data_IF_734570310837
#
_entry.id   IF_734570310837
#
_cell.length_a   1.000
_cell.length_b   1.000
_cell.length_c   1.000
_cell.angle_alpha   90.00
_cell.angle_beta   90.00
_cell.angle_gamma   90.00
#
_symmetry.space_group_name_H-M   'P 1'
#
loop_
_entity.id
_entity.type
_entity.pdbx_description
1 polymer ?
#
# COMPACT_ATOMS: atom_id res chain seq x y z
N UNK A 1 23.48 -18.86 1.78
CA UNK A 1 21.88 -18.45 2.86
C UNK A 1 21.37 -18.93 3.40
N UNK A 2 21.54 -18.43 4.67
CA UNK A 2 20.95 -19.49 5.67
C UNK A 2 19.38 -19.92 5.49
N UNK A 3 18.45 -18.83 4.54
CA UNK A 3 17.24 -19.36 4.34
C UNK A 3 17.55 -21.03 3.27
N UNK A 4 18.35 -20.92 2.27
CA UNK A 4 18.44 -22.44 1.74
C UNK A 4 18.85 -23.47 2.59
N UNK A 5 19.57 -22.98 3.78
CA UNK A 5 19.82 -24.49 4.93
C UNK A 5 19.00 -24.47 5.77
N UNK A 6 17.81 -23.81 6.08
CA UNK A 6 16.92 -23.49 6.68
C UNK A 6 15.80 -24.49 5.95
N UNK A 7 15.39 -24.09 4.80
CA UNK A 7 14.48 -25.29 3.94
C UNK A 7 15.10 -26.37 3.80
N UNK A 8 16.44 -26.87 3.73
CA UNK A 8 17.09 -27.87 3.56
C UNK A 8 17.18 -29.10 4.59
N UNK A 9 16.78 -28.16 5.90
CA UNK A 9 17.11 -28.56 7.45
C UNK A 9 15.37 -29.32 7.16
N UNK A 10 14.21 -28.25 7.20
CA UNK A 10 13.28 -28.50 7.22
C UNK A 10 12.60 -30.58 6.18
N UNK A 11 13.46 -30.14 5.01
CA UNK A 11 13.40 -31.25 4.08
C UNK A 11 13.94 -32.54 5.13
N UNK A 12 15.18 -32.29 5.20
CA UNK A 12 15.81 -33.53 5.82
C UNK A 12 15.08 -34.22 7.12
N UNK A 13 14.39 -33.25 7.95
CA UNK A 13 13.22 -33.44 9.29
C UNK A 13 12.49 -34.25 8.66
N UNK A 14 11.80 -33.73 7.88
CA UNK A 14 10.39 -34.25 7.07
C UNK A 14 10.86 -35.55 6.58
N UNK A 15 11.90 -36.13 6.19
CA UNK A 15 12.60 -37.17 5.86
C UNK A 15 12.58 -38.45 7.23
N UNK A 16 13.24 -37.45 7.94
CA UNK A 16 13.40 -38.53 9.70
C UNK A 16 12.53 -39.14 9.98
N UNK A 17 11.46 -37.83 10.21
CA UNK A 17 10.51 -38.25 10.69
C UNK A 17 9.63 -39.32 10.12
N UNK A 18 9.54 -39.38 8.34
CA UNK A 18 8.66 -40.21 8.19
C UNK A 18 9.46 -41.45 7.71
N UNK A 19 10.92 -41.36 7.34
CA UNK A 19 11.25 -43.06 7.58
C UNK A 19 11.88 -43.84 8.92
N UNK A 20 11.52 -42.95 10.15
CA UNK A 20 11.99 -43.24 11.07
C UNK A 20 13.23 -43.47 11.50
N UNK A 21 14.57 -42.77 10.84
CA UNK A 21 15.65 -43.07 10.39
C UNK A 21 16.51 -42.94 12.15
N UNK A 22 15.84 -42.12 13.04
CA UNK A 22 16.64 -41.54 14.14
C UNK A 22 16.28 -41.52 15.55
N UNK A 23 14.36 -41.03 15.55
CA UNK A 23 13.72 -40.92 16.60
C UNK A 23 12.68 -41.61 16.60
N UNK A 24 12.15 -42.69 17.64
CA UNK A 24 10.94 -43.01 18.12
C UNK A 24 10.80 -41.82 18.71
N UNK A 25 9.67 -40.65 17.89
CA UNK A 25 8.81 -40.17 18.27
C UNK A 25 7.21 -40.51 17.86
N UNK A 26 6.54 -40.45 19.08
CA UNK A 26 4.65 -39.88 19.20
C UNK A 26 4.70 -38.92 17.91
N UNK A 27 3.52 -39.47 17.24
CA UNK A 27 2.43 -38.44 16.50
C UNK A 27 2.85 -36.81 16.99
N UNK A 28 2.52 -36.68 18.26
CA UNK A 28 2.34 -35.51 18.50
C UNK A 28 3.97 -34.52 18.74
N UNK A 29 4.61 -35.51 18.88
CA UNK A 29 6.01 -35.29 19.01
C UNK A 29 6.73 -34.71 17.50
N UNK A 30 6.13 -35.68 16.78
CA UNK A 30 6.49 -35.24 15.10
C UNK A 30 6.15 -34.02 14.76
N UNK A 31 4.59 -34.03 14.71
CA UNK A 31 3.61 -32.76 14.52
C UNK A 31 4.40 -31.85 14.95
N UNK A 32 4.82 -31.21 16.32
CA UNK A 32 5.29 -30.12 17.09
C UNK A 32 7.27 -29.82 16.45
N UNK A 33 7.74 -30.89 16.19
CA UNK A 33 9.10 -30.81 15.28
C UNK A 33 8.79 -30.16 13.90
N UNK A 34 8.02 -30.62 13.07
CA UNK A 34 7.91 -30.67 11.62
C UNK A 34 7.61 -28.77 12.05
N UNK A 35 6.54 -28.50 12.99
CA UNK A 35 5.90 -27.01 13.23
C UNK A 35 6.83 -25.97 13.44
N UNK A 36 7.84 -26.40 14.23
CA UNK A 36 8.98 -25.43 14.76
C UNK A 36 9.71 -25.50 13.32
N UNK A 37 10.52 -26.54 13.01
CA UNK A 37 10.99 -26.20 11.57
C UNK A 37 10.42 -25.59 10.36
N UNK A 38 9.19 -25.52 10.50
CA UNK A 38 8.41 -24.60 9.22
C UNK A 38 8.86 -23.11 9.56
N UNK A 39 8.44 -22.70 10.92
CA UNK A 39 8.63 -21.33 11.66
C UNK A 39 10.17 -21.48 11.93
N UNK A 40 10.75 -21.71 11.87
CA UNK A 40 12.62 -21.46 12.02
C UNK A 40 12.89 -20.99 10.55
N UNK A 41 12.30 -21.65 9.31
CA UNK A 41 12.13 -21.23 7.74
C UNK A 41 11.65 -19.61 7.80
N UNK A 42 10.67 -19.62 8.12
CA UNK A 42 9.75 -18.92 8.41
C UNK A 42 10.38 -17.48 8.50
N UNK A 43 11.04 -17.53 10.30
CA UNK A 43 12.02 -16.58 10.88
C UNK A 43 13.43 -15.90 10.02
N UNK A 44 13.87 -17.36 9.58
CA UNK A 44 15.16 -17.36 8.81
C UNK A 44 14.59 -16.46 7.99
N UNK A 45 14.11 -16.95 6.69
CA UNK A 45 13.36 -15.65 5.60
C UNK A 45 13.12 -14.32 5.99
N UNK A 46 12.83 -13.88 7.22
CA UNK A 46 12.30 -12.24 7.59
C UNK A 46 14.07 -11.65 8.15
N UNK A 47 14.92 -12.73 8.81
CA UNK A 47 15.78 -11.95 9.01
C UNK A 47 16.95 -11.75 8.11
N UNK A 48 16.61 -12.40 7.21
CA UNK A 48 17.82 -11.93 5.80
C UNK A 48 17.03 -11.07 4.48
N UNK A 49 15.86 -11.04 5.31
CA UNK A 49 15.17 -9.51 4.22
C UNK A 49 14.90 -10.20 2.83
N UNK A 50 14.08 -11.47 2.99
CA UNK A 50 14.11 -12.06 1.81
C UNK A 50 12.45 -11.11 0.95
N UNK A 51 12.48 -10.86 -0.32
CA UNK A 51 11.40 -10.17 -0.62
C UNK A 51 10.24 -11.10 -0.39
N UNK A 52 9.22 -10.06 -0.10
CA UNK A 52 7.83 -9.73 0.34
C UNK A 52 7.25 -11.43 -0.16
N UNK A 53 7.02 -11.32 -1.72
CA UNK A 53 6.53 -12.26 -2.51
C UNK A 53 7.25 -13.38 -2.31
N UNK A 54 8.18 -13.90 -1.72
CA UNK A 54 8.43 -15.24 -1.27
C UNK A 54 8.28 -15.44 -0.07
N UNK A 55 7.58 -14.76 0.88
CA UNK A 55 7.65 -14.56 2.15
C UNK A 55 5.65 -15.08 1.87
N UNK A 56 4.89 -14.53 1.37
CA UNK A 56 4.03 -14.66 0.91
C UNK A 56 3.76 -16.15 0.39
N UNK A 57 4.69 -16.57 -1.00
CA UNK A 57 4.63 -17.75 -1.38
C UNK A 57 5.20 -19.12 -0.27
N UNK A 58 5.89 -18.59 0.50
CA UNK A 58 5.86 -19.62 1.63
C UNK A 58 4.74 -19.53 2.87
N UNK A 59 4.31 -18.76 2.86
CA UNK A 59 3.04 -18.53 3.95
C UNK A 59 2.05 -19.57 3.20
N UNK A 60 1.99 -19.52 1.89
CA UNK A 60 0.56 -20.11 0.99
C UNK A 60 1.06 -21.55 1.00
N UNK A 61 2.53 -21.92 1.12
CA UNK A 61 2.66 -23.51 1.15
C UNK A 61 2.76 -23.63 2.54
N UNK A 62 1.27 -24.26 2.96
CA UNK A 62 0.79 -24.60 4.07
C UNK A 62 0.73 -26.03 4.74
N UNK A 63 1.31 -26.15 5.98
CA UNK A 63 0.73 -27.62 6.07
C UNK A 63 -0.18 -27.87 7.01
N UNK A 64 -1.05 -26.88 6.78
CA UNK A 64 -2.31 -26.89 7.63
C UNK A 64 -3.62 -28.35 6.88
N UNK A 65 -3.39 -28.07 5.46
CA UNK A 65 -4.09 -29.12 4.78
C UNK A 65 -3.47 -30.60 5.35
N UNK A 66 -2.75 -30.83 5.80
CA UNK A 66 -1.72 -31.82 6.65
C UNK A 66 -2.18 -31.87 7.38
N UNK A 67 -1.76 -31.15 8.60
CA UNK A 67 -2.04 -30.66 10.20
C UNK A 67 -2.91 -30.32 10.78
N UNK A 68 -4.05 -29.94 10.27
CA UNK A 68 -5.26 -28.84 10.16
C UNK A 68 -4.85 -27.21 10.71
N UNK A 69 -5.57 -26.56 11.15
CA UNK A 69 -4.97 -25.39 10.82
C UNK A 69 -4.27 -25.00 12.20
N UNK A 70 -3.40 -24.55 12.45
CA UNK A 70 -2.70 -24.97 13.51
C UNK A 70 -1.80 -23.18 14.28
N UNK A 71 -1.43 -23.54 15.26
CA UNK A 71 -1.14 -22.09 16.11
C UNK A 71 0.70 -21.40 14.97
N UNK A 72 0.84 -22.88 14.58
CA UNK A 72 2.03 -22.55 13.49
C UNK A 72 1.47 -21.65 12.31
N UNK A 73 0.65 -22.27 11.02
CA UNK A 73 0.10 -21.34 10.54
C UNK A 73 -0.24 -19.83 10.74
N UNK A 74 -1.43 -19.96 11.59
CA UNK A 74 -1.60 -18.53 12.46
C UNK A 74 0.06 -17.78 12.40
N UNK A 75 0.98 -17.95 13.07
CA UNK A 75 1.86 -17.49 13.07
C UNK A 75 2.49 -16.82 12.12
N UNK A 76 3.05 -18.06 11.31
CA UNK A 76 3.13 -17.72 9.50
C UNK A 76 2.88 -16.74 8.79
N UNK A 77 1.07 -16.48 8.69
CA UNK A 77 -0.09 -15.96 7.94
C UNK A 77 0.42 -14.44 8.56
N UNK A 78 0.30 -14.18 10.07
CA UNK A 78 0.20 -12.92 11.16
C UNK A 78 2.23 -12.50 10.72
N UNK A 79 3.37 -13.42 10.30
CA UNK A 79 4.68 -12.93 9.88
C UNK A 79 4.63 -12.54 8.47
N UNK A 80 3.70 -12.44 7.55
CA UNK A 80 4.37 -11.91 6.43
C UNK A 80 4.20 -10.34 6.27
N UNK A 81 5.24 -9.90 6.37
CA UNK A 81 5.12 -8.17 6.14
C UNK A 81 3.91 -7.77 5.27
N UNK A 82 3.78 -6.50 6.27
CA UNK A 82 2.48 -5.89 5.54
C UNK A 82 3.11 -5.08 4.01
N UNK A 83 1.96 -5.30 3.15
CA UNK A 83 2.04 -4.04 2.11
C UNK A 83 2.43 -2.51 2.34
N UNK A 84 3.08 -2.14 2.05
CA UNK A 84 3.66 -0.84 2.37
C UNK A 84 4.22 -0.58 1.54
N UNK A 85 4.04 0.45 0.15
CA UNK A 85 4.19 1.42 -0.60
C UNK A 85 4.44 2.19 -0.07
N UNK A 86 5.65 2.88 -0.44
CA UNK A 86 6.26 4.08 0.02
C UNK A 86 5.61 5.11 -1.13
N UNK A 87 4.65 5.74 -0.75
CA UNK A 87 4.22 6.86 -1.55
C UNK A 87 4.44 8.06 -1.06
N UNK A 88 5.26 9.29 -1.77
CA UNK A 88 5.41 10.80 -1.56
C UNK A 88 5.57 11.53 -2.57
N UNK A 89 4.42 12.77 -2.00
CA UNK A 89 4.39 13.70 -2.96
C UNK A 89 5.51 14.18 -3.22
N UNK A 90 6.07 15.10 -4.52
CA UNK A 90 7.10 15.36 -4.96
C UNK A 90 6.76 17.29 -5.51
N UNK A 91 5.54 17.21 -6.40
CA UNK A 91 5.15 17.88 -7.03
C UNK A 91 3.85 17.97 -6.66
N UNK A 92 3.27 19.75 -6.42
CA UNK A 92 1.76 19.80 -6.66
C UNK A 92 1.45 21.26 -6.73
N UNK A 93 0.57 21.51 -7.92
CA UNK A 93 0.50 22.75 -8.16
C UNK A 93 -0.94 22.86 -8.47
N UNK A 94 -1.98 24.14 -8.06
CA UNK A 94 -3.16 24.29 -7.86
C UNK A 94 -3.33 25.72 -8.69
N UNK A 95 -4.35 25.49 -9.64
CA UNK A 95 -4.64 26.81 -10.96
C UNK A 95 -5.97 26.85 -10.21
N UNK A 96 -6.32 28.36 -10.51
CA UNK A 96 -7.60 28.48 -11.08
C UNK A 96 -7.96 29.76 -11.68
N UNK A 97 -8.55 29.36 -13.01
CA UNK A 97 -9.42 30.48 -13.78
C UNK A 97 -8.95 31.75 -13.62
N UNK A 98 -8.44 32.71 -14.62
CA UNK A 98 -8.86 34.50 -14.56
C UNK A 98 -9.76 34.72 -15.88
N UNK A 99 -10.54 35.43 -15.61
CA UNK A 99 -11.92 35.94 -16.58
C UNK A 99 -10.82 37.16 -17.94
N UNK A 100 -11.27 37.13 -19.13
CA UNK A 100 -10.88 37.93 -20.04
C UNK A 100 -10.14 39.45 -19.35
N UNK A 101 -10.38 39.79 -18.03
CA UNK A 101 -9.58 41.28 -17.66
C UNK A 101 -8.35 40.56 -16.70
N UNK A 102 -7.81 39.44 -16.61
CA UNK A 102 -7.22 38.69 -15.82
C UNK A 102 -8.00 38.92 -14.50
N UNK A 103 -8.57 38.77 -13.66
CA UNK A 103 -9.29 38.84 -12.71
C UNK A 103 -9.65 37.47 -12.23
N UNK A 104 -9.51 37.12 -10.87
CA UNK A 104 -9.69 36.08 -10.24
C UNK A 104 -11.47 35.27 -10.55
N UNK A 105 -11.86 34.61 -11.06
CA UNK A 105 -13.16 33.67 -10.88
C UNK A 105 -13.58 33.32 -9.84
N UNK A 106 -14.35 33.99 -8.89
CA UNK A 106 -14.57 33.10 -7.75
C UNK A 106 -15.11 32.06 -7.87
N UNK A 107 -16.25 31.84 -8.95
CA UNK A 107 -17.19 31.04 -8.62
C UNK A 107 -16.60 29.78 -9.75
N UNK A 108 -15.31 29.80 -9.94
CA UNK A 108 -14.56 28.57 -11.38
C UNK A 108 -13.73 27.58 -9.82
N UNK A 109 -14.28 26.60 -9.55
CA UNK A 109 -13.48 25.88 -8.88
C UNK A 109 -11.96 26.08 -9.08
N UNK A 110 -10.94 25.40 -8.20
CA UNK A 110 -9.75 25.31 -8.41
C UNK A 110 -9.16 24.44 -9.01
N UNK A 111 -8.16 23.96 -9.34
CA UNK A 111 -7.59 22.66 -10.84
C UNK A 111 -6.31 22.28 -9.44
N UNK A 112 -5.88 21.43 -9.68
CA UNK A 112 -4.87 20.58 -8.90
C UNK A 112 -4.08 19.61 -9.96
N UNK A 113 -2.74 19.82 -9.61
CA UNK A 113 -1.98 18.57 -10.76
C UNK A 113 -1.15 18.49 -9.37
N UNK A 114 -1.01 17.22 -9.71
CA UNK A 114 0.30 16.62 -8.74
C UNK A 114 1.56 15.42 -9.27
N UNK A 115 2.35 15.08 -9.00
CA UNK A 115 3.27 14.18 -9.26
C UNK A 115 4.00 13.76 -8.05
N UNK A 116 3.92 12.43 -7.56
CA UNK A 116 4.34 11.61 -6.67
C UNK A 116 5.57 10.51 -6.94
N UNK A 117 6.46 10.25 -5.91
CA UNK A 117 7.12 9.13 -6.02
C UNK A 117 6.49 7.68 -5.46
N UNK A 118 6.63 6.62 -6.17
CA UNK A 118 6.07 5.80 -5.57
C UNK A 118 7.22 4.12 -5.70
N UNK A 119 7.43 3.94 -4.36
CA UNK A 119 8.17 2.63 -4.29
C UNK A 119 7.55 1.89 -3.27
N UNK A 120 7.77 0.35 -4.72
CA UNK A 120 7.16 -0.79 -3.80
C UNK A 120 7.13 -1.70 -4.62
N UNK A 121 7.16 -2.90 -4.05
CA UNK A 121 7.10 -4.08 -4.97
C UNK A 121 5.28 -4.85 -4.93
N UNK A 122 4.90 -5.38 -6.48
CA UNK A 122 3.83 -6.11 -6.70
C UNK A 122 2.71 -4.93 -6.39
N UNK A 123 2.77 -4.03 -6.75
CA UNK A 123 1.61 -3.73 -6.98
C UNK A 123 0.69 -3.42 -8.44
N UNK A 124 -0.20 -3.25 -7.92
CA UNK A 124 -1.22 -4.19 -9.56
C UNK A 124 -1.90 -2.62 -9.43
N UNK A 125 -2.76 -1.93 -9.12
CA UNK A 125 -3.41 -0.95 -8.88
C UNK A 125 -2.99 -0.12 -8.12
N UNK A 126 -3.19 1.77 -9.09
CA UNK A 126 -3.11 2.93 -8.47
C UNK A 126 -4.29 3.09 -8.71
N UNK A 127 -5.19 4.14 -7.92
CA UNK A 127 -6.80 4.69 -8.11
C UNK A 127 -6.96 5.87 -7.29
N UNK A 128 -7.46 6.58 -7.22
CA UNK A 128 -7.69 8.23 -6.74
C UNK A 128 -9.25 8.27 -6.80
N UNK A 129 -9.74 8.67 -5.33
CA UNK A 129 -11.03 8.59 -4.90
C UNK A 129 -10.73 10.46 -4.50
N UNK A 130 -12.06 10.72 -4.05
CA UNK A 130 -12.52 12.21 -3.86
C UNK A 130 -13.66 11.54 -3.23
N UNK A 131 -13.53 12.25 -1.54
CA UNK A 131 -14.69 12.15 -0.67
C UNK A 131 -15.35 10.78 -0.69
N UNK A 132 -14.63 9.84 -0.61
CA UNK A 132 -14.62 8.06 -0.45
C UNK A 132 -15.49 7.56 -1.89
N UNK A 133 -15.78 8.99 -3.02
CA UNK A 133 -16.04 8.29 -4.58
C UNK A 133 -14.82 8.10 -5.56
N UNK A 134 -15.21 6.98 -6.40
CA UNK A 134 -14.16 6.67 -7.00
C UNK A 134 -13.84 7.48 -8.35
N UNK A 135 -12.85 8.29 -8.79
CA UNK A 135 -12.22 9.38 -9.65
C UNK A 135 -11.79 8.42 -10.71
N UNK A 136 -10.78 8.08 -10.87
CA UNK A 136 -10.16 7.33 -12.05
C UNK A 136 -8.58 5.94 -11.69
N UNK A 137 -8.65 5.49 -12.28
CA UNK A 137 -7.30 4.62 -12.11
C UNK A 137 -5.90 5.82 -12.30
N UNK A 138 -4.77 5.50 -11.80
CA UNK A 138 -3.78 6.10 -12.31
C UNK A 138 -2.42 5.30 -12.43
N UNK A 139 -1.83 5.08 -13.51
CA UNK A 139 -1.13 4.38 -14.42
C UNK A 139 0.63 4.73 -13.79
N UNK A 140 1.15 4.09 -13.37
CA UNK A 140 2.11 4.80 -12.49
C UNK A 140 3.75 4.27 -13.73
N UNK A 141 4.33 5.04 -13.48
CA UNK A 141 5.65 4.94 -14.78
C UNK A 141 6.45 4.62 -14.25
N UNK A 142 7.60 4.11 -14.83
CA UNK A 142 9.30 3.72 -14.73
C UNK A 142 9.72 5.20 -14.22
N UNK A 143 10.06 5.55 -13.28
CA UNK A 143 11.66 6.63 -12.93
C UNK A 143 12.53 6.43 -14.37
N UNK A 144 12.99 7.63 -15.12
CA UNK A 144 14.08 7.79 -15.93
C UNK A 144 15.52 7.24 -15.46
N UNK A 145 15.66 7.61 -14.18
CA UNK A 145 16.85 7.91 -13.47
C UNK A 145 16.77 6.86 -12.31
N UNK A 146 15.90 6.79 -11.72
CA UNK A 146 15.71 5.76 -10.78
C UNK A 146 15.71 4.19 -10.30
N UNK A 147 15.71 3.02 -10.48
CA UNK A 147 15.50 1.82 -10.49
C UNK A 147 14.66 1.78 -10.00
N UNK A 148 13.41 0.93 -10.19
CA UNK A 148 12.41 0.34 -8.88
C UNK A 148 11.75 1.63 -8.27
N UNK A 149 11.37 3.12 -8.84
CA UNK A 149 10.83 3.97 -8.58
C UNK A 149 9.74 4.04 -9.34
N UNK A 150 8.85 4.30 -9.29
CA UNK A 150 7.42 4.65 -10.03
C UNK A 150 7.38 6.39 -9.98
N UNK A 151 6.83 6.70 -10.70
CA UNK A 151 5.88 8.06 -10.95
C UNK A 151 4.71 8.13 -11.24
N UNK A 152 3.85 9.16 -10.39
CA UNK A 152 2.45 9.49 -10.55
C UNK A 152 1.99 10.43 -10.92
N UNK A 153 1.03 10.48 -11.75
CA UNK A 153 0.88 12.46 -11.87
C UNK A 153 -0.41 12.20 -12.52
N UNK A 154 -1.60 13.23 -11.68
CA UNK A 154 -2.82 13.27 -11.57
C UNK A 154 -2.88 14.94 -11.80
N UNK A 155 -3.74 14.89 -12.90
CA UNK A 155 -4.93 16.51 -12.71
C UNK A 155 -6.01 16.25 -12.65
N UNK A 156 -6.78 17.39 -11.67
CA UNK A 156 -7.92 17.18 -11.34
C UNK A 156 -8.26 18.70 -11.64
N UNK A 157 -9.81 18.95 -11.94
CA UNK A 157 -10.42 20.03 -12.16
C UNK A 157 -11.23 20.79 -11.02
N UNK A 158 -10.86 20.07 -9.69
CA UNK A 158 -11.71 20.49 -8.43
C UNK A 158 -10.56 19.82 -7.11
N UNK A 159 -9.92 20.69 -6.74
CA UNK A 159 -8.72 20.65 -5.66
C UNK A 159 -9.57 20.60 -4.50
N UNK A 160 -10.72 21.07 -4.18
CA UNK A 160 -11.55 21.10 -2.45
C UNK A 160 -11.54 19.62 -2.53
N UNK A 161 -11.80 19.01 -1.30
CA UNK A 161 -12.20 18.02 -0.43
C UNK A 161 -10.69 17.16 -0.25
N UNK A 162 -11.37 16.26 0.05
CA UNK A 162 -10.09 14.92 0.75
C UNK A 162 -10.15 14.46 -0.22
N UNK A 163 -8.87 14.07 -0.70
CA UNK A 163 -8.06 12.88 -1.61
C UNK A 163 -8.06 11.61 -1.11
N UNK A 164 -8.08 10.75 -1.78
CA UNK A 164 -7.43 9.29 -1.19
C UNK A 164 -6.77 8.87 -2.68
N UNK A 165 -5.26 8.38 -2.17
CA UNK A 165 -4.59 7.89 -3.05
C UNK A 165 -4.29 6.30 -2.74
N UNK A 166 -4.76 5.29 -2.87
CA UNK A 166 -5.20 3.76 -2.72
C UNK A 166 -4.37 2.98 -4.06
N UNK A 167 -3.59 2.13 -3.27
CA UNK A 167 -2.38 1.62 -3.95
C UNK A 167 -2.74 -0.10 -3.58
N UNK A 168 -3.26 -1.01 -4.70
CA UNK A 168 -3.14 -2.05 -4.03
C UNK A 168 -2.09 -3.19 -5.09
N UNK A 169 -1.72 -4.12 -3.62
CA UNK A 169 -1.04 -5.37 -4.30
C UNK A 169 -2.02 -6.40 -5.37
N UNK A 170 -1.04 -7.52 -5.89
CA UNK A 170 -1.25 -8.02 -7.17
C UNK A 170 -2.25 -9.28 -6.11
N UNK A 171 -2.17 -9.13 -4.47
CA UNK A 171 -2.35 -10.45 -3.72
C UNK A 171 -4.09 -9.91 -3.09
N UNK A 172 -4.44 -8.58 -3.32
CA UNK A 172 -5.78 -7.78 -2.44
C UNK A 172 -5.53 -6.75 -1.54
N UNK A 173 -4.18 -7.28 -0.88
CA UNK A 173 -3.56 -6.12 0.42
C UNK A 173 -3.90 -4.70 -0.82
N UNK A 174 -4.40 -3.54 0.46
CA UNK A 174 -5.10 -2.30 0.40
C UNK A 174 -4.07 -1.41 1.04
N UNK A 175 -2.84 0.01 0.71
CA UNK A 175 -2.90 0.61 1.25
C UNK A 175 -3.38 2.08 0.66
N UNK A 176 -3.86 3.19 1.39
CA UNK A 176 -4.72 4.20 1.48
C UNK A 176 -3.22 5.38 2.12
N UNK A 177 -3.30 6.56 1.37
CA UNK A 177 -2.97 7.68 2.07
C UNK A 177 -3.98 9.29 1.45
N UNK A 178 -4.23 9.70 1.92
CA UNK A 178 -4.99 11.04 2.16
C UNK A 178 -4.27 12.36 2.30
N UNK A 179 -5.15 13.41 1.21
CA UNK A 179 -4.64 14.45 0.96
C UNK A 179 -5.50 15.61 0.93
N UNK A 180 -5.39 16.78 1.54
CA UNK A 180 -6.53 18.15 1.70
C UNK A 180 -5.49 19.11 0.99
N UNK A 181 -5.73 19.39 0.09
CA UNK A 181 -4.25 20.16 -0.74
C UNK A 181 -5.21 21.46 -0.39
N UNK A 182 -6.29 21.89 -0.84
CA UNK A 182 -7.21 22.95 -0.46
C UNK A 182 -6.98 23.90 1.02
N UNK A 183 -7.27 22.99 2.02
CA UNK A 183 -7.27 23.49 3.46
C UNK A 183 -6.07 23.97 4.12
N UNK A 184 -4.71 23.74 2.81
CA UNK A 184 -3.17 23.73 3.38
C UNK A 184 -2.97 25.19 2.46
N UNK A 185 -3.03 25.06 1.15
CA UNK A 185 -2.87 26.07 -0.03
C UNK A 185 -3.33 27.07 0.15
N UNK A 186 -4.44 27.47 0.99
CA UNK A 186 -5.32 28.59 0.90
C UNK A 186 -4.87 29.54 1.88
N UNK A 187 -3.57 29.00 2.61
CA UNK A 187 -2.66 30.58 3.01
C UNK A 187 -1.78 31.03 2.34
N UNK A 188 -1.82 30.82 0.73
CA UNK A 188 -0.67 31.28 0.02
C UNK A 188 -1.51 32.43 -0.69
N UNK A 189 -1.00 33.18 -0.64
CA UNK A 189 -1.51 34.37 -2.03
C UNK A 189 -1.62 33.76 -3.29
N UNK A 190 -2.58 34.26 -4.19
CA UNK A 190 -2.98 33.61 -5.76
C UNK A 190 -1.89 34.57 -6.65
N UNK A 191 -0.53 33.93 -7.06
CA UNK A 191 0.05 34.81 -8.55
C UNK A 191 -0.66 34.71 -9.47
N UNK A 192 -0.91 35.64 -10.08
CA UNK A 192 -1.28 35.53 -11.87
C UNK A 192 -0.03 35.35 -12.68
N UNK A 193 -0.26 34.84 -13.65
CA UNK A 193 0.46 34.24 -14.99
C UNK A 193 -0.13 34.89 -16.22
N UNK A 194 0.67 35.93 -16.49
CA UNK A 194 0.24 36.68 -17.49
C UNK A 194 -0.16 35.67 -18.64
N UNK A 195 1.32 34.73 -19.11
CA UNK A 195 0.83 33.78 -20.47
C UNK A 195 0.26 32.72 -20.75
N UNK A 196 -0.15 32.81 -19.15
CA UNK A 196 -0.94 31.48 -19.49
C UNK A 196 -2.89 31.67 -19.10
N UNK A 197 -3.31 33.25 -18.98
CA UNK A 197 -4.32 34.06 -18.13
C UNK A 197 -4.78 32.80 -16.94
N UNK A 198 -3.85 32.50 -15.79
CA UNK A 198 -4.14 31.57 -14.88
C UNK A 198 -3.60 31.89 -13.76
N UNK A 199 -4.29 32.27 -12.46
CA UNK A 199 -3.75 32.36 -11.14
C UNK A 199 -3.10 30.69 -10.76
N UNK A 200 -1.90 30.88 -10.34
CA UNK A 200 -1.44 29.93 -9.88
C UNK A 200 -0.76 29.73 -8.39
N UNK A 201 -1.01 29.04 -7.17
CA UNK A 201 -0.43 28.58 -5.86
C UNK A 201 0.72 27.60 -6.14
N UNK A 202 2.05 27.91 -6.66
CA UNK A 202 3.14 27.11 -6.71
C UNK A 202 3.38 26.77 -5.42
N UNK A 203 3.77 24.93 -4.75
CA UNK A 203 4.68 24.99 -3.82
C UNK A 203 6.02 24.16 -4.93
N UNK A 204 6.77 25.18 -4.81
CA UNK A 204 8.05 24.59 -5.58
C UNK A 204 8.35 23.62 -4.74
N UNK A 205 9.53 22.10 -5.87
CA UNK A 205 10.04 21.22 -5.31
C UNK A 205 11.20 21.88 -4.08
N UNK A 206 11.11 22.72 -4.04
CA UNK A 206 12.89 23.62 -3.13
C UNK A 206 12.23 23.25 -1.78
N UNK A 207 11.88 22.07 -1.53
CA UNK A 207 12.03 21.24 0.30
C UNK A 207 12.74 20.36 -0.36
N UNK A 208 13.69 20.28 -0.67
CA UNK A 208 14.75 19.32 -1.33
C UNK A 208 15.43 18.78 -0.54
N UNK A 209 14.82 19.03 1.38
CA UNK A 209 15.37 17.76 2.13
C UNK A 209 14.70 18.06 3.34
N UNK A 210 13.35 17.44 2.61
CA UNK A 210 12.45 16.67 3.85
C UNK A 210 12.69 15.32 3.73
N UNK A 211 12.91 14.13 4.65
CA UNK A 211 12.43 12.72 4.20
C UNK A 211 11.61 12.13 4.00
N UNK A 212 9.99 13.13 3.45
CA UNK A 212 8.77 13.01 3.49
C UNK A 212 8.00 13.82 2.25
N UNK A 213 8.69 14.51 1.51
CA UNK A 213 8.55 15.61 0.31
C UNK A 213 7.36 16.29 0.52
N UNK A 214 6.04 16.67 0.06
CA UNK A 214 4.93 17.49 0.14
C UNK A 214 4.06 16.65 1.13
N UNK A 215 4.04 15.44 1.75
CA UNK A 215 3.07 14.54 1.94
C UNK A 215 2.86 15.27 3.33
N UNK A 216 4.20 15.96 4.32
CA UNK A 216 3.78 16.41 5.65
C UNK A 216 3.12 17.51 5.95
N UNK A 217 2.77 17.90 4.18
CA UNK A 217 2.27 19.16 4.76
C UNK A 217 0.68 19.71 4.00
N UNK A 218 0.45 18.23 2.78
CA UNK A 218 -1.12 18.32 2.39
C UNK A 218 -1.59 16.68 3.01
N UNK A 219 -0.48 15.85 3.83
CA UNK A 219 -1.10 15.05 4.66
C UNK A 219 -2.53 14.90 5.16
N UNK A 220 -3.73 14.44 4.94
CA UNK A 220 -4.46 14.04 5.99
C UNK A 220 -4.59 13.14 6.30
N UNK A 221 -4.77 13.01 8.24
CA UNK A 221 -5.50 11.95 8.49
C UNK A 221 -7.15 11.87 8.81
N UNK A 222 -7.87 11.11 8.53
CA UNK A 222 -9.26 11.34 8.03
C UNK A 222 -9.53 10.67 9.66
N UNK A 223 -10.48 11.72 10.48
CA UNK A 223 -10.56 10.92 11.99
C UNK A 223 -10.87 9.41 11.96
N UNK A 224 -10.24 8.62 13.32
CA UNK A 224 -10.46 7.40 13.41
C UNK A 224 -11.66 7.16 13.71
N UNK A 225 -12.24 6.36 12.79
CA UNK A 225 -13.85 5.83 12.83
C UNK A 225 -13.12 4.76 14.18
N UNK A 226 -13.96 5.19 15.29
CA UNK A 226 -13.99 4.33 16.11
C UNK A 226 -14.88 2.77 15.70
N UNK A 227 -14.31 2.01 15.86
CA UNK A 227 -14.67 0.84 15.28
C UNK A 227 -16.12 0.25 15.97
N UNK A 228 -16.79 0.46 14.81
CA UNK A 228 -17.84 -0.69 14.40
C UNK A 228 -17.32 -1.45 13.85
N UNK A 229 -17.11 -3.16 14.86
CA UNK A 229 -17.27 -4.08 13.89
C UNK A 229 -16.35 -4.60 13.22
N UNK A 230 -14.84 -5.00 13.92
CA UNK A 230 -13.55 -5.76 13.92
C UNK A 230 -14.25 -6.98 14.52
N UNK A 231 -15.64 -7.56 14.09
CA UNK A 231 -15.67 -9.16 14.50
C UNK A 231 -16.44 -9.43 13.02
N UNK A 232 -15.64 -10.12 12.28
CA UNK A 232 -16.47 -10.87 10.70
C UNK A 232 -14.94 -11.36 10.04
N UNK A 233 -14.23 -12.02 10.96
CA UNK A 233 -14.73 -13.53 10.06
C UNK A 233 -14.68 -13.53 8.59
N UNK A 234 -13.48 -14.37 8.25
CA UNK A 234 -13.59 -14.61 6.48
C UNK A 234 -14.49 -15.29 6.00
N UNK A 235 -14.87 -14.01 5.13
CA UNK A 235 -16.22 -13.86 4.15
C UNK A 235 -15.57 -14.44 2.57
N UNK A 236 -14.91 -15.58 2.47
CA UNK A 236 -14.74 -15.95 1.01
C UNK A 236 -15.28 -15.64 -0.17
N UNK A 237 -14.52 -15.10 -1.27
CA UNK A 237 -15.23 -15.38 -2.58
C UNK A 237 -16.82 -14.80 -3.40
N UNK A 238 -17.97 -15.14 -2.91
CA UNK A 238 -19.01 -15.24 -2.97
C UNK A 238 -19.79 -13.74 -2.78
N UNK A 239 -19.56 -13.41 -1.07
CA UNK A 239 -20.42 -12.28 -0.92
C UNK A 239 -20.26 -10.95 -1.38
N UNK A 240 -19.68 -10.88 -2.26
CA UNK A 240 -19.57 -9.71 -3.20
C UNK A 240 -21.17 -9.04 -3.79
N UNK A 241 -21.49 -9.87 -3.85
CA UNK A 241 -23.10 -9.90 -4.85
C UNK A 241 -24.79 -9.35 -4.22
N UNK A 242 -24.09 -8.81 -2.98
CA UNK A 242 -25.87 -8.45 -2.11
C UNK A 242 -25.78 -7.04 -1.58
N UNK A 243 -25.17 -6.15 -2.06
CA UNK A 243 -25.37 -4.87 -1.14
C UNK A 243 -26.20 -4.26 -3.09
N UNK A 244 -27.34 -4.43 -3.02
CA UNK A 244 -28.36 -3.80 -3.97
C UNK A 244 -29.28 -2.80 -2.79
N UNK A 245 -29.49 -2.01 -3.01
CA UNK A 245 -30.65 -0.61 -2.84
C UNK A 245 -31.08 -0.68 -1.16
N UNK A 246 -30.69 0.75 -1.29
CA UNK A 246 -31.76 1.32 -0.39
C UNK A 246 -31.09 2.82 -0.52
N UNK A 247 -31.88 3.92 -1.41
CA UNK A 247 -32.64 4.44 -1.31
C UNK A 247 -33.94 4.15 -0.54
#
# INVERSE_FOLDING_TARGET
PQSKFAITNLFSGLDSVLNDLDRQMSAAEAIQYIEELDLAVTRTLLKEGVPRSEVIRWSEISLASVLGTRRGDRLKKSSVPKFNPRLTLQQVQIFKPANSSGKLVPETPPRISFEAALVGEEISKVELFKNGVWVRGISPRPDRQVRGLLRIESYMHDAQGVYEVRISDKYGNVYSKYYDFMKRAAQFGWRYQEERNLYWAVLAPKIERTPGGLDWYFGFQPPKRESQDDSGFFASGEARARIGWWS
#
